data_IF_903760836667
#
_entry.id   IF_903760836667
#
_cell.length_a   1.000
_cell.length_b   1.000
_cell.length_c   1.000
_cell.angle_alpha   90.00
_cell.angle_beta   90.00
_cell.angle_gamma   90.00
#
_symmetry.space_group_name_H-M   'P 1'
#
loop_
_entity.id
_entity.type
_entity.pdbx_description
1 polymer ?
#
# COMPACT_ATOMS: atom_id res chain seq x y z
N UNK A 1 10.36 -18.67 -16.30
CA UNK A 1 9.19 -18.63 -15.96
C UNK A 1 9.07 -17.06 -15.49
N UNK A 2 8.82 -16.02 -16.10
CA UNK A 2 8.69 -14.72 -15.23
C UNK A 2 7.52 -14.93 -13.89
N UNK A 3 7.31 -14.49 -13.00
CA UNK A 3 6.21 -14.52 -11.94
C UNK A 3 5.24 -13.27 -12.91
N UNK A 4 3.92 -13.68 -12.50
CA UNK A 4 2.90 -12.98 -12.89
C UNK A 4 3.35 -11.67 -11.90
N UNK A 5 3.07 -10.60 -13.22
CA UNK A 5 3.36 -9.40 -11.79
C UNK A 5 2.25 -9.00 -10.92
N UNK A 6 1.32 -9.24 -11.68
CA UNK A 6 -0.15 -9.21 -10.98
C UNK A 6 0.16 -10.31 -9.43
N UNK A 7 0.46 -11.17 -9.76
CA UNK A 7 0.92 -12.13 -8.24
C UNK A 7 1.28 -11.67 -7.70
N UNK A 8 2.74 -11.05 -8.19
CA UNK A 8 3.99 -10.48 -7.71
C UNK A 8 3.53 -9.27 -6.57
N UNK A 9 2.72 -8.32 -7.25
CA UNK A 9 1.51 -7.08 -6.75
C UNK A 9 1.43 -7.48 -5.64
N UNK A 10 0.50 -8.58 -5.44
CA UNK A 10 -0.81 -9.44 -4.28
C UNK A 10 0.23 -9.66 -3.60
N UNK A 11 1.45 -10.35 -3.24
CA UNK A 11 1.98 -10.85 -2.56
C UNK A 11 3.84 -10.23 -1.49
N UNK A 12 3.87 -8.97 -2.30
CA UNK A 12 4.34 -8.07 -1.86
C UNK A 12 4.01 -7.39 -0.58
N UNK A 13 5.20 -7.25 0.61
CA UNK A 13 5.02 -6.72 1.90
C UNK A 13 6.11 -5.95 2.06
N UNK A 14 5.39 -4.04 2.62
CA UNK A 14 6.34 -3.40 2.86
C UNK A 14 6.22 -2.91 4.09
N UNK A 15 6.11 -3.45 5.32
CA UNK A 15 5.72 -3.35 6.53
C UNK A 15 4.50 -2.74 6.85
N UNK A 16 3.73 -2.10 6.17
CA UNK A 16 2.81 -0.99 6.51
C UNK A 16 1.82 -1.57 5.29
N UNK A 17 0.65 -1.51 5.62
CA UNK A 17 -0.86 -2.21 4.70
C UNK A 17 -1.02 -0.84 3.62
N UNK A 18 -0.80 0.02 3.90
CA UNK A 18 -0.96 1.35 3.04
C UNK A 18 -0.34 1.32 1.93
N UNK A 19 1.26 0.98 2.24
CA UNK A 19 2.61 1.07 1.16
C UNK A 19 2.16 -0.28 0.16
N UNK A 20 1.86 -1.73 1.03
CA UNK A 20 0.70 -2.41 0.09
C UNK A 20 -0.08 -2.18 -1.10
N UNK A 21 -1.08 -1.60 -0.59
CA UNK A 21 -1.76 -1.23 -1.40
C UNK A 21 -1.89 -0.21 -1.91
N UNK A 22 -1.03 0.95 -1.97
CA UNK A 22 -0.50 1.88 -2.65
C UNK A 22 0.08 1.38 -3.92
N UNK A 23 1.59 0.08 -3.70
CA UNK A 23 2.03 -0.09 -4.34
C UNK A 23 1.23 -1.52 -5.26
N UNK A 24 0.07 -1.74 -5.58
CA UNK A 24 -0.21 -2.92 -6.44
C UNK A 24 -0.85 -2.09 -7.77
N UNK A 25 -0.02 -1.39 -8.48
CA UNK A 25 0.15 -0.59 -9.58
C UNK A 25 1.89 -0.98 -9.81
N UNK A 26 2.18 -1.62 -10.99
CA UNK A 26 3.03 -2.58 -11.20
C UNK A 26 3.38 -2.05 -12.84
N UNK A 27 5.06 -1.46 -13.32
CA UNK A 27 5.45 -1.73 -14.18
C UNK A 27 6.16 -3.25 -14.91
N UNK A 28 5.23 -3.19 -16.28
CA UNK A 28 5.62 -4.48 -17.16
C UNK A 28 6.30 -4.16 -18.43
N UNK A 29 6.95 -4.96 -19.17
CA UNK A 29 7.05 -4.74 -20.31
C UNK A 29 6.42 -3.88 -21.11
N UNK A 30 5.23 -4.28 -20.97
CA UNK A 30 3.80 -3.99 -21.86
C UNK A 30 3.71 -2.39 -21.32
N UNK A 31 3.71 -2.07 -20.12
CA UNK A 31 3.17 -0.68 -19.68
C UNK A 31 2.84 -0.81 -18.18
N UNK A 32 2.12 -0.06 -17.62
CA UNK A 32 1.75 -0.09 -16.02
C UNK A 32 0.59 -1.33 -16.15
N UNK A 33 0.31 -1.83 -15.30
CA UNK A 33 -0.38 -2.58 -14.78
C UNK A 33 -1.06 -3.07 -13.64
N UNK A 34 -2.64 -2.35 -13.31
CA UNK A 34 -3.36 -2.75 -11.99
C UNK A 34 -3.23 -3.54 -11.74
N UNK A 35 -3.26 -4.24 -10.43
CA UNK A 35 -3.12 -5.42 -9.80
C UNK A 35 -5.27 -5.59 -9.19
N UNK A 36 -5.48 -4.20 -8.83
CA UNK A 36 -7.09 -4.03 -9.08
C UNK A 36 -7.74 -3.81 -10.02
N UNK A 37 -7.26 -4.09 -11.07
CA UNK A 37 -8.20 -4.31 -12.60
C UNK A 37 -9.66 -4.77 -12.74
N UNK A 38 -9.82 -5.67 -11.51
CA UNK A 38 -10.78 -6.40 -11.23
C UNK A 38 -11.48 -6.28 -10.04
N UNK A 39 -12.75 -6.50 -9.66
CA UNK A 39 -13.38 -6.32 -7.95
C UNK A 39 -12.66 -7.62 -7.34
N UNK A 40 -12.52 -8.59 -8.06
CA UNK A 40 -12.03 -9.99 -7.33
C UNK A 40 -10.74 -10.17 -7.15
N UNK A 41 -9.78 -9.40 -7.70
CA UNK A 41 -8.35 -9.59 -8.01
C UNK A 41 -8.00 -8.46 -6.37
N UNK A 42 -9.24 -7.01 -6.16
CA UNK A 42 -8.89 -6.21 -4.91
C UNK A 42 -9.22 -7.55 -3.95
N UNK A 43 -10.42 -8.11 -3.74
CA UNK A 43 -10.99 -8.91 -2.63
C UNK A 43 -9.64 -10.21 -2.40
N UNK A 44 -9.30 -10.54 -3.56
CA UNK A 44 -7.69 -11.55 -3.39
C UNK A 44 -6.99 -10.92 -2.34
N UNK A 45 -6.19 -9.66 -3.39
CA UNK A 45 -5.32 -9.05 -2.39
C UNK A 45 -5.67 -8.41 -0.79
N UNK A 46 -7.13 -8.24 -0.59
CA UNK A 46 -7.57 -7.90 0.77
C UNK A 46 -7.55 -9.12 1.83
N UNK A 47 -7.64 -10.58 1.18
CA UNK A 47 -8.03 -11.75 1.65
C UNK A 47 -6.29 -12.34 1.91
N UNK A 48 -5.45 -11.87 0.91
CA UNK A 48 -4.05 -12.19 1.58
C UNK A 48 -3.32 -10.86 2.35
N UNK A 49 -3.96 -9.99 2.03
CA UNK A 49 -3.22 -8.90 3.09
C UNK A 49 -3.82 -9.04 4.71
N UNK A 50 -5.37 -9.20 4.60
CA UNK A 50 -5.44 -9.54 6.07
C UNK A 50 -5.59 -8.10 6.57
N UNK A 51 -6.03 -7.27 6.14
CA UNK A 51 -6.03 -5.99 7.36
C UNK A 51 -7.06 -5.76 9.02
N UNK A 52 -6.59 -5.31 9.83
CA UNK A 52 -7.44 -5.78 10.63
C UNK A 52 -9.21 -5.40 11.03
N UNK A 53 -9.43 -6.12 11.04
CA UNK A 53 -11.27 -6.83 11.30
C UNK A 53 -11.26 -6.95 10.01
N UNK A 54 -11.10 -7.20 9.08
CA UNK A 54 -10.99 -7.91 7.42
C UNK A 54 -12.20 -8.87 7.03
N UNK A 55 -12.29 -9.83 8.01
CA UNK A 55 -13.10 -10.71 8.39
C UNK A 55 -14.63 -10.51 8.16
N UNK A 56 -14.90 -9.47 9.33
CA UNK A 56 -16.09 -8.39 9.75
C UNK A 56 -16.75 -7.46 9.03
N UNK A 57 -15.44 -7.50 8.21
CA UNK A 57 -15.84 -5.96 7.39
C UNK A 57 -15.76 -6.35 5.87
N UNK A 58 -15.90 -7.87 5.37
CA UNK A 58 -15.88 -8.51 3.66
C UNK A 58 -17.22 -7.98 3.59
N UNK A 59 -17.29 -6.95 2.22
CA UNK A 59 -18.55 -6.95 1.58
C UNK A 59 -19.26 -7.76 1.52
N UNK A 60 -20.62 -8.41 1.24
CA UNK A 60 -21.60 -9.75 0.66
C UNK A 60 -22.43 -8.77 -0.34
N UNK A 61 -22.32 -9.69 -1.62
CA UNK A 61 -22.99 -9.44 -2.74
C UNK A 61 -22.08 -8.40 -3.71
N UNK A 62 -22.57 -8.64 -4.83
CA UNK A 62 -21.42 -8.02 -5.89
C UNK A 62 -21.79 -6.45 -6.20
N UNK A 63 -22.84 -5.80 -5.79
CA UNK A 63 -23.11 -4.42 -5.42
C UNK A 63 -22.19 -3.98 -4.79
N UNK A 64 -21.91 -4.39 -3.43
CA UNK A 64 -21.42 -4.13 -2.51
C UNK A 64 -19.52 -4.02 -2.60
N UNK A 65 -19.39 -5.29 -3.55
CA UNK A 65 -18.12 -5.40 -3.88
C UNK A 65 -17.38 -4.56 -4.96
N UNK A 66 -18.50 -3.79 -5.70
CA UNK A 66 -18.36 -2.38 -6.88
C UNK A 66 -17.98 -1.69 -6.25
N UNK A 67 -19.31 -1.63 -5.37
CA UNK A 67 -18.51 0.15 -4.24
C UNK A 67 -17.43 0.34 -3.59
N UNK A 68 -17.19 -0.95 -3.35
CA UNK A 68 -15.72 -1.35 -2.14
C UNK A 68 -14.53 -1.20 -3.38
N UNK A 69 -14.53 -1.61 -4.58
CA UNK A 69 -13.99 -1.30 -5.71
C UNK A 69 -13.79 -0.15 -6.08
N UNK A 70 -14.37 0.36 -6.37
CA UNK A 70 -14.90 2.45 -6.76
C UNK A 70 -13.76 3.02 -6.00
N UNK A 71 -14.29 2.36 -4.24
CA UNK A 71 -13.76 3.41 -3.60
C UNK A 71 -11.86 3.20 -2.86
N UNK A 72 -11.87 2.10 -3.12
CA UNK A 72 -10.84 1.26 -3.47
C UNK A 72 -9.54 1.91 -4.17
N UNK A 73 -9.86 2.59 -5.62
CA UNK A 73 -9.78 3.09 -6.66
C UNK A 73 -9.04 4.41 -5.86
N UNK A 74 -10.47 4.88 -5.32
CA UNK A 74 -10.14 6.74 -4.86
C UNK A 74 -8.93 6.25 -3.67
N UNK A 75 -9.42 5.65 -2.68
CA UNK A 75 -8.55 5.86 -1.10
C UNK A 75 -6.94 5.49 -2.45
N UNK A 76 -6.86 4.64 -2.84
CA UNK A 76 -5.29 4.49 -3.75
C UNK A 76 -4.64 5.91 -4.43
N UNK A 77 -5.45 6.52 -4.97
CA UNK A 77 -4.64 7.55 -5.39
C UNK A 77 -4.53 8.90 -4.33
N UNK A 78 -5.36 8.58 -3.46
CA UNK A 78 -5.45 9.77 -2.36
C UNK A 78 -4.28 9.27 -1.32
N UNK A 79 -4.02 7.90 -1.11
CA UNK A 79 -2.65 7.99 -0.68
C UNK A 79 -1.47 7.96 -1.02
N UNK A 80 -1.24 7.91 -2.40
CA UNK A 80 -0.20 8.34 -3.16
C UNK A 80 0.03 9.80 -3.14
N UNK A 81 -0.84 10.98 -3.13
CA UNK A 81 -0.87 12.15 -3.21
C UNK A 81 -0.28 12.54 -1.78
N UNK A 82 -0.79 12.06 -0.51
CA UNK A 82 -0.40 11.99 0.60
C UNK A 82 1.13 11.54 0.80
N UNK A 83 1.41 10.53 0.20
CA UNK A 83 2.91 10.39 0.38
C UNK A 83 3.73 11.35 -0.75
N UNK A 84 2.90 11.63 -1.54
CA UNK A 84 4.03 12.52 -2.51
C UNK A 84 4.09 13.80 -1.54
N UNK A 85 2.71 14.41 -0.93
CA UNK A 85 2.92 15.67 -0.33
C UNK A 85 4.07 15.42 1.13
N UNK A 86 3.42 14.66 1.77
CA UNK A 86 4.62 13.81 3.19
C UNK A 86 6.18 14.39 2.60
N UNK A 87 6.49 13.39 1.65
CA UNK A 87 7.75 13.52 0.85
C UNK A 87 8.34 14.85 0.29
N UNK A 88 7.83 15.41 -0.13
CA UNK A 88 8.42 16.66 -0.47
C UNK A 88 8.13 17.71 0.42
N UNK A 89 7.35 17.72 2.03
CA UNK A 89 6.88 18.67 3.20
C UNK A 89 6.14 19.58 2.68
N UNK A 90 5.31 19.09 1.57
CA UNK A 90 4.01 20.09 1.32
C UNK A 90 2.94 19.87 1.88
N UNK A 91 2.02 21.06 2.20
CA UNK A 91 0.89 20.81 2.77
C UNK A 91 -0.11 19.98 2.04
N UNK A 92 -1.14 18.95 2.94
CA UNK A 92 -1.79 18.20 2.23
C UNK A 92 -3.25 19.06 1.70
N UNK A 93 -3.58 18.95 0.86
CA UNK A 93 -5.17 19.44 0.79
C UNK A 93 -6.28 18.95 1.22
N UNK A 94 -7.23 19.91 1.51
CA UNK A 94 -8.61 19.48 1.97
C UNK A 94 -9.23 18.30 1.15
N UNK A 95 -9.06 18.21 0.07
CA UNK A 95 -9.81 16.62 -1.11
C UNK A 95 -9.02 15.77 -0.80
N UNK A 96 -7.67 15.42 -0.12
CA UNK A 96 -6.88 14.26 0.08
C UNK A 96 -7.35 13.76 1.52
N UNK A 97 -7.58 14.93 2.37
CA UNK A 97 -8.37 14.21 3.98
C UNK A 97 -9.33 14.25 4.01
N UNK A 98 -10.52 14.12 2.88
CA UNK A 98 -12.07 14.19 2.69
C UNK A 98 -11.95 12.74 1.85
N UNK A 99 -10.95 12.36 1.12
CA UNK A 99 -10.88 11.07 0.19
C UNK A 99 -10.28 9.88 1.50
N UNK A 100 -9.42 10.09 2.07
CA UNK A 100 -8.68 9.49 3.57
C UNK A 100 -10.09 9.54 4.45
N UNK A 101 -10.34 10.42 4.69
CA UNK A 101 -11.79 10.46 6.00
C UNK A 101 -13.17 9.28 5.43
N UNK A 102 -13.26 9.41 4.01
CA UNK A 102 -14.38 8.48 3.97
C UNK A 102 -14.50 7.19 4.27
N UNK A 103 -13.74 6.43 4.27
CA UNK A 103 -13.76 5.00 4.33
C UNK A 103 -14.08 4.97 6.47
N UNK A 104 -13.23 6.13 7.08
CA UNK A 104 -13.19 6.05 8.36
C UNK A 104 -14.63 6.43 9.03
N UNK A 105 -15.26 7.23 8.31
CA UNK A 105 -16.82 7.67 8.76
C UNK A 105 -17.83 6.25 8.25
N UNK A 106 -17.29 5.23 7.58
CA UNK A 106 -18.57 3.89 7.35
C UNK A 106 -18.04 2.62 8.21
N UNK A 107 -17.27 3.13 9.21
CA UNK A 107 -17.10 2.40 10.40
C UNK A 107 -17.22 2.74 11.63
N UNK A 108 -18.02 1.41 12.28
CA UNK A 108 -18.06 2.16 14.02
C UNK A 108 -17.75 1.09 14.91
N UNK A 109 -17.01 1.96 15.82
CA UNK A 109 -16.18 1.53 16.62
C UNK A 109 -16.44 1.54 17.66
N UNK A 110 -16.50 0.36 18.46
CA UNK A 110 -16.63 -0.08 19.99
C UNK A 110 -15.97 -0.74 20.69
N UNK A 111 -15.38 0.55 21.66
CA UNK A 111 -15.08 -0.53 22.84
C UNK A 111 -15.59 -1.70 23.97
N UNK A 112 -15.53 -2.59 24.60
CA UNK A 112 -15.49 -3.34 25.41
C UNK A 112 -14.82 -3.73 26.53
N UNK A 113 -15.15 -4.28 27.40
CA UNK A 113 -14.14 -4.49 28.48
C UNK A 113 -14.84 -6.15 28.49
N UNK A 114 -13.99 -6.73 28.55
CA UNK A 114 -14.17 -8.54 28.78
C UNK A 114 -13.50 -9.18 29.61
N UNK A 115 -13.82 -9.97 30.55
CA UNK A 115 -13.27 -10.81 31.59
C UNK A 115 -13.80 -11.03 32.46
N UNK A 116 -13.96 -12.20 33.44
CA UNK A 116 -14.31 -11.95 34.87
C UNK A 116 -13.53 -12.10 36.05
N UNK A 117 -12.37 -11.33 36.01
CA UNK A 117 -11.21 -10.78 37.20
C UNK A 117 -10.55 -9.74 37.09
N UNK A 118 -10.26 -9.17 37.79
CA UNK A 118 -9.81 -7.97 37.57
C UNK A 118 -8.13 -8.13 36.70
N UNK A 119 -7.99 -9.26 36.96
CA UNK A 119 -6.34 -10.02 36.39
C UNK A 119 -6.68 -10.59 35.06
N UNK A 120 -7.61 -10.59 34.36
CA UNK A 120 -7.82 -11.12 32.98
C UNK A 120 -9.09 -10.07 32.03
N UNK A 121 -8.89 -9.22 32.58
CA UNK A 121 -9.37 -7.99 32.03
C UNK A 121 -9.41 -7.50 31.13
N UNK A 122 -9.50 -7.13 29.92
CA UNK A 122 -9.15 -6.83 28.11
C UNK A 122 -10.18 -6.23 27.81
N UNK A 123 -9.21 -5.46 26.85
CA UNK A 123 -10.40 -4.22 26.43
C UNK A 123 -9.92 -4.48 24.47
N UNK A 124 -11.94 -5.33 24.54
CA UNK A 124 -12.09 -5.67 23.13
C UNK A 124 -12.34 -4.58 22.28
N UNK A 125 -12.37 -4.27 20.66
CA UNK A 125 -12.20 -3.05 20.28
C UNK A 125 -13.07 -4.10 18.75
N UNK A 126 -14.48 -3.84 18.98
CA UNK A 126 -15.67 -4.43 17.99
C UNK A 126 -15.73 -3.42 17.08
N UNK A 127 -15.80 -3.86 15.37
CA UNK A 127 -15.46 -2.53 14.48
C UNK A 127 -17.29 -3.28 13.41
N UNK A 128 -17.63 -2.46 13.06
CA UNK A 128 -18.84 -2.77 12.34
C UNK A 128 -18.88 -1.59 11.53
N UNK A 129 -19.47 -2.39 10.26
CA UNK A 129 -19.15 -1.68 8.73
C UNK A 129 -20.55 -1.34 8.31
N UNK A 130 -20.40 0.17 8.45
CA UNK A 130 -22.02 0.59 7.89
C UNK A 130 -22.48 1.18 6.69
N UNK A 131 -21.10 0.65 5.63
CA UNK A 131 -21.19 0.98 4.13
C UNK A 131 -20.20 0.09 3.25
N UNK A 132 -20.18 -0.59 2.22
CA UNK A 132 -18.73 -1.04 1.69
C UNK A 132 -17.72 -0.69 1.88
N UNK A 133 -17.39 0.72 1.75
CA UNK A 133 -16.25 1.67 1.67
C UNK A 133 -15.61 1.42 3.22
N UNK A 134 -15.95 1.17 4.29
CA UNK A 134 -15.83 0.95 5.33
C UNK A 134 -15.00 -0.02 5.54
N UNK A 135 -14.48 -1.13 5.03
CA UNK A 135 -13.85 -2.15 4.67
C UNK A 135 -12.29 -1.58 4.43
N UNK A 136 -11.74 -0.37 3.81
CA UNK A 136 -11.34 0.23 3.17
C UNK A 136 -10.28 1.21 4.94
N UNK A 137 -11.28 1.24 5.67
CA UNK A 137 -11.03 2.27 6.86
C UNK A 137 -9.72 1.97 7.69
N UNK A 138 -9.29 0.80 8.03
CA UNK A 138 -7.86 0.26 8.55
C UNK A 138 -6.54 0.76 7.22
N UNK A 139 -7.00 1.00 6.06
CA UNK A 139 -5.92 0.88 5.37
C UNK A 139 -5.86 2.35 5.29
N UNK A 140 -6.87 3.14 5.57
CA UNK A 140 -7.25 4.81 5.19
C UNK A 140 -6.32 5.05 7.03
N UNK A 141 -6.65 4.16 7.87
CA UNK A 141 -5.84 4.75 8.96
C UNK A 141 -4.21 4.23 9.16
N UNK A 142 -4.29 3.76 8.25
CA UNK A 142 -2.57 3.22 8.39
C UNK A 142 -1.62 4.02 7.35
N UNK A 143 -1.99 4.15 6.50
CA UNK A 143 -1.84 5.52 5.81
C UNK A 143 -1.43 7.31 6.62
N UNK A 144 -2.68 7.33 7.40
CA UNK A 144 -2.29 8.63 8.15
C UNK A 144 -1.41 8.56 9.36
N UNK A 145 -0.82 6.96 9.60
CA UNK A 145 -0.35 6.21 11.11
C UNK A 145 1.77 6.53 10.38
N UNK A 146 1.46 5.69 8.66
CA UNK A 146 2.45 5.91 8.31
C UNK A 146 3.40 7.21 7.97
N UNK A 147 2.40 8.24 7.61
CA UNK A 147 3.07 9.53 7.64
C UNK A 147 3.62 10.41 8.85
N UNK A 148 2.68 10.05 10.18
CA UNK A 148 2.86 10.76 11.02
C UNK A 148 3.69 9.96 12.22
N UNK A 149 4.36 8.67 11.28
CA UNK A 149 5.27 7.82 12.48
C UNK A 149 6.45 7.95 11.64
N UNK A 150 6.82 7.92 10.53
CA UNK A 150 8.14 7.78 9.46
C UNK A 150 8.12 9.38 8.95
N UNK A 151 9.53 9.66 9.03
CA UNK A 151 10.10 11.02 8.76
C UNK A 151 9.67 10.95 6.86
N UNK A 152 9.74 12.73 6.80
CA UNK A 152 8.99 12.36 5.00
C UNK A 152 10.71 12.56 4.36
N UNK A 153 12.05 12.42 5.37
CA UNK A 153 13.01 11.99 4.34
C UNK A 153 13.26 10.69 4.47
N UNK A 154 12.19 9.74 4.78
CA UNK A 154 12.51 7.92 4.48
C UNK A 154 11.35 7.24 3.84
N UNK A 155 10.53 8.25 3.44
CA UNK A 155 9.26 7.85 2.73
C UNK A 155 9.77 8.35 1.37
N UNK A 156 9.98 7.39 0.39
CA UNK A 156 10.77 7.31 -0.76
C UNK A 156 10.10 6.66 -1.84
N UNK A 157 10.23 7.15 -2.97
CA UNK A 157 9.84 6.64 -4.58
C UNK A 157 11.08 5.71 -4.60
N UNK A 158 10.95 4.04 -5.38
CA UNK A 158 11.89 3.70 -5.58
C UNK A 158 12.86 4.27 -7.08
N UNK A 159 13.91 4.25 -7.06
CA UNK A 159 14.74 5.16 -8.25
C UNK A 159 15.16 4.41 -9.58
N UNK A 160 14.28 2.63 -9.71
CA UNK A 160 14.42 2.30 -10.72
C UNK A 160 13.21 2.45 -12.11
N UNK A 161 13.86 2.93 -12.92
CA UNK A 161 12.52 3.61 -13.92
C UNK A 161 11.64 2.89 -14.32
N UNK A 162 11.80 1.37 -13.90
CA UNK A 162 10.61 0.81 -14.06
C UNK A 162 10.08 0.07 -12.76
N UNK A 163 9.53 1.22 -11.99
CA UNK A 163 9.54 0.65 -10.55
C UNK A 163 8.59 2.25 -10.30
N UNK A 164 7.03 1.97 -10.35
CA UNK A 164 6.41 3.01 -9.06
C UNK A 164 6.40 3.08 -7.74
N UNK A 165 6.81 2.14 -6.83
CA UNK A 165 6.86 1.68 -5.58
C UNK A 165 7.47 2.91 -4.81
N UNK A 166 6.09 3.02 -3.62
CA UNK A 166 6.82 3.70 -2.34
C UNK A 166 7.17 2.70 -1.32
N UNK A 167 7.91 3.22 -0.69
CA UNK A 167 8.82 2.05 0.60
C UNK A 167 9.44 3.30 1.80
N UNK A 168 8.92 2.83 3.23
CA UNK A 168 9.75 3.51 4.11
C UNK A 168 11.10 3.22 4.01
N UNK A 169 11.78 3.88 4.51
CA UNK A 169 13.79 3.40 4.30
C UNK A 169 14.15 3.21 5.64
N UNK A 170 14.05 1.73 6.54
CA UNK A 170 14.23 1.68 7.55
C UNK A 170 15.80 1.25 7.93
N UNK A 171 16.72 1.40 6.68
CA UNK A 171 18.25 1.36 6.72
C UNK A 171 18.66 2.07 7.84
N UNK A 172 19.66 1.87 8.83
CA UNK A 172 20.23 2.80 9.50
C UNK A 172 21.14 4.08 9.08
N UNK A 173 21.53 4.12 7.93
CA UNK A 173 21.69 5.54 7.28
C UNK A 173 20.46 6.52 6.15
N UNK A 174 19.48 5.61 6.38
CA UNK A 174 18.40 6.51 5.56
C UNK A 174 18.98 6.73 3.88
N UNK A 175 19.71 5.97 3.64
CA UNK A 175 20.44 6.08 1.94
C UNK A 175 19.64 5.37 0.89
N UNK A 176 18.23 4.51 1.53
CA UNK A 176 18.04 3.29 0.62
C UNK A 176 17.27 3.75 -1.37
N UNK A 177 18.09 3.44 -1.67
CA UNK A 177 17.52 3.89 -3.32
C UNK A 177 16.60 3.35 -3.73
N UNK A 178 16.52 1.89 -3.40
CA UNK A 178 15.64 0.54 -4.25
C UNK A 178 14.42 -0.01 -3.13
N UNK A 179 13.40 0.07 -3.35
CA UNK A 179 12.35 -0.67 -3.04
C UNK A 179 12.92 -2.25 -2.19
N UNK A 180 13.60 -2.95 -3.22
CA UNK A 180 13.85 -4.20 -2.83
C UNK A 180 15.27 -4.24 -3.05
N UNK A 181 16.17 -4.63 -2.18
CA UNK A 181 17.73 -4.67 -3.12
C UNK A 181 17.82 -6.07 -4.46
N UNK A 182 16.66 -7.54 -3.52
CA UNK A 182 16.91 -8.63 -4.50
C UNK A 182 16.18 -8.37 -6.07
N UNK A 183 15.34 -7.54 -6.06
CA UNK A 183 15.18 -7.26 -7.33
C UNK A 183 15.16 -5.79 -8.44
N UNK A 184 14.64 -4.51 -7.66
CA UNK A 184 15.23 -3.38 -8.56
C UNK A 184 16.86 -2.68 -8.15
N UNK A 185 17.98 -3.14 -7.22
CA UNK A 185 18.94 -3.19 -6.84
C UNK A 185 19.81 -4.08 -7.77
N UNK A 186 18.93 -5.14 -7.75
CA UNK A 186 19.95 -6.23 -8.89
C UNK A 186 19.89 -5.86 -9.97
N UNK A 187 18.56 -5.67 -10.63
CA UNK A 187 18.71 -5.27 -11.67
C UNK A 187 19.68 -3.62 -12.52
N UNK A 188 19.44 -2.90 -11.36
CA UNK A 188 20.10 -1.53 -11.29
C UNK A 188 21.32 -1.90 -11.45
N UNK A 189 22.01 -3.10 -10.81
CA UNK A 189 23.82 -3.08 -10.97
C UNK A 189 23.70 -3.97 -12.10
N UNK A 190 22.63 -5.01 -12.57
CA UNK A 190 22.76 -5.56 -13.75
C UNK A 190 23.04 -4.84 -14.82
N UNK A 191 22.17 -3.94 -15.20
CA UNK A 191 22.39 -2.17 -16.27
C UNK A 191 23.58 -1.87 -16.44
N UNK A 192 23.89 -1.59 -15.25
CA UNK A 192 25.09 -0.49 -15.15
C UNK A 192 26.49 -1.62 -15.38
N UNK A 193 26.10 -2.70 -14.85
CA UNK A 193 27.18 -3.53 -15.70
C UNK A 193 27.24 -3.62 -16.96
N UNK A 194 26.37 -3.93 -17.82
CA UNK A 194 25.93 -4.34 -19.51
C UNK A 194 26.66 -3.11 -19.91
N UNK A 195 26.13 -1.97 -19.68
CA UNK A 195 26.69 -0.28 -20.20
C UNK A 195 27.99 -0.19 -20.09
N UNK A 196 28.57 -0.67 -19.24
CA UNK A 196 29.75 -0.36 -19.08
C UNK A 196 30.89 -1.89 -20.01
N UNK A 197 29.95 -2.71 -20.12
CA UNK A 197 30.86 -4.04 -21.16
C UNK A 197 30.51 -3.38 -22.62
N UNK A 198 29.18 -2.77 -22.99
CA UNK A 198 29.12 -2.32 -24.42
C UNK A 198 29.83 -1.38 -24.47
N UNK A 199 30.28 -0.49 -24.17
CA UNK A 199 31.12 0.82 -24.21
C UNK A 199 32.62 0.47 -24.70
N UNK A 200 32.51 -0.85 -23.81
CA UNK A 200 34.14 -1.20 -23.91
C UNK A 200 34.73 -1.45 -25.62
N UNK A 201 33.31 -2.49 -25.95
CA UNK A 201 33.55 -3.32 -27.56
C UNK A 201 33.41 -2.82 -28.56
N UNK A 202 32.69 -1.35 -28.29
CA UNK A 202 33.31 0.37 -29.63
C UNK A 202 34.55 1.21 -29.84
N UNK A 203 35.01 0.85 -28.51
CA UNK A 203 36.81 1.43 -28.84
C UNK A 203 37.53 0.52 -29.09
N UNK A 204 37.31 -0.63 -29.91
CA UNK A 204 38.63 -1.05 -30.28
C UNK A 204 38.22 -1.53 -31.98
#
# INVERSE_FOLDING_TARGET
>A
MNPDPVRCALSERFGWIALDFVNTVVITRSGPVDAFRTVDLLVSWMDLADPPGWPDLKPKGLTARRILHAEAVRLRVAIDALLCAAAARERMTASIGDTLGRPLRWVRTQNRIVGDSPSALTLECERERLHPAGALGPIAEDAVRLVASVSATRLRRCRADDCLRWFADTSKGGRRSWCSMATCGNRAKAARFRARHEGAVDAT
#
